data_IF_734359344748
#
_entry.id   IF_734359344748
#
_cell.length_a   1.000
_cell.length_b   1.000
_cell.length_c   1.000
_cell.angle_alpha   90.00
_cell.angle_beta   90.00
_cell.angle_gamma   90.00
#
_symmetry.space_group_name_H-M   'P 1'
#
loop_
_entity.id
_entity.type
_entity.pdbx_description
1 polymer ?
#
# COMPACT_ATOMS: atom_id res chain seq x y z
N UNK A 1 4.60 -36.67 -35.13
CA UNK A 1 3.39 -36.80 -34.29
C UNK A 1 4.29 -35.28 -33.37
N UNK A 2 5.12 -35.55 -32.63
CA UNK A 2 6.02 -34.47 -31.58
C UNK A 2 5.77 -33.04 -31.82
N UNK A 3 5.64 -32.67 -32.52
CA UNK A 3 5.76 -31.02 -33.43
C UNK A 3 4.31 -30.45 -33.07
N UNK A 4 3.16 -31.50 -32.85
CA UNK A 4 1.67 -31.00 -33.23
C UNK A 4 1.69 -31.44 -31.12
N UNK A 5 2.30 -32.25 -30.40
CA UNK A 5 1.97 -31.83 -29.28
C UNK A 5 3.08 -30.79 -28.18
N UNK A 6 4.19 -30.59 -28.82
CA UNK A 6 5.10 -29.51 -28.48
C UNK A 6 4.24 -28.32 -28.53
N UNK A 7 3.74 -28.15 -29.57
CA UNK A 7 2.95 -26.95 -29.76
C UNK A 7 1.75 -26.65 -29.28
N UNK A 8 1.00 -27.82 -28.84
CA UNK A 8 -0.02 -27.94 -27.87
C UNK A 8 0.05 -27.48 -26.05
N UNK A 9 0.96 -27.98 -26.26
CA UNK A 9 1.64 -27.53 -24.61
C UNK A 9 2.28 -26.52 -24.75
N UNK A 10 2.85 -25.70 -25.45
CA UNK A 10 2.87 -24.27 -25.45
C UNK A 10 1.96 -23.38 -25.23
N UNK A 11 0.80 -23.56 -26.01
CA UNK A 11 -0.48 -23.12 -25.93
C UNK A 11 -0.99 -22.99 -24.61
N UNK A 12 -0.94 -24.20 -23.75
CA UNK A 12 -1.23 -24.16 -22.33
C UNK A 12 -0.43 -23.65 -21.27
N UNK A 13 0.90 -23.52 -21.72
CA UNK A 13 1.37 -22.81 -21.00
C UNK A 13 0.96 -21.04 -21.05
N UNK A 14 1.59 -20.92 -22.22
CA UNK A 14 0.83 -19.05 -22.69
C UNK A 14 -0.20 -18.72 -22.36
N UNK A 15 -1.46 -19.99 -21.91
CA UNK A 15 -2.63 -19.19 -21.61
C UNK A 15 -2.94 -18.86 -19.69
N UNK A 16 -2.28 -19.94 -19.46
CA UNK A 16 -2.10 -20.23 -17.99
C UNK A 16 -0.95 -18.78 -17.62
N UNK A 17 -0.36 -18.63 -18.33
CA UNK A 17 0.61 -16.96 -17.78
C UNK A 17 0.21 -15.84 -18.26
N UNK A 18 -1.26 -16.21 -19.21
CA UNK A 18 -1.28 -14.79 -19.51
C UNK A 18 -2.78 -14.87 -18.43
N UNK A 19 -3.61 -15.61 -17.78
CA UNK A 19 -4.56 -15.88 -16.91
C UNK A 19 -3.86 -15.38 -15.51
N UNK A 20 -2.17 -15.86 -15.12
CA UNK A 20 -1.44 -15.69 -14.04
C UNK A 20 -1.43 -14.11 -14.36
N UNK A 21 -1.35 -13.43 -15.00
CA UNK A 21 -0.88 -12.11 -15.46
C UNK A 21 -1.96 -11.14 -15.49
N UNK A 22 -2.97 -11.63 -16.28
CA UNK A 22 -4.52 -11.00 -15.88
C UNK A 22 -4.65 -10.84 -14.80
N UNK A 23 -4.31 -11.94 -13.66
CA UNK A 23 -4.81 -11.93 -11.94
C UNK A 23 -4.29 -10.67 -10.99
N UNK A 24 -2.80 -10.68 -11.76
CA UNK A 24 -1.73 -9.44 -11.03
C UNK A 24 -1.81 -8.28 -11.23
N UNK A 25 -2.62 -8.02 -12.64
CA UNK A 25 -2.02 -6.15 -12.69
C UNK A 25 -3.67 -5.33 -13.25
N UNK A 26 -4.73 -6.04 -12.65
CA UNK A 26 -5.75 -4.83 -12.29
C UNK A 26 -5.89 -4.34 -11.39
N UNK A 27 -5.70 -3.42 -11.56
CA UNK A 27 -6.52 -2.11 -10.39
C UNK A 27 -7.89 -2.09 -10.42
N UNK A 28 -7.99 -2.36 -8.84
CA UNK A 28 -9.23 -2.39 -8.53
C UNK A 28 -10.07 -1.04 -7.92
N UNK A 29 -10.95 -0.47 -8.35
CA UNK A 29 -12.09 0.53 -7.38
C UNK A 29 -11.81 0.74 -6.05
N UNK A 30 -11.74 0.19 -5.40
CA UNK A 30 -11.24 -0.06 -3.61
C UNK A 30 -9.64 -0.24 -3.18
N UNK A 31 -8.85 -0.23 -4.75
CA UNK A 31 -7.21 -0.28 -4.23
C UNK A 31 -7.27 1.44 -3.90
N UNK A 32 -6.48 1.50 -2.51
CA UNK A 32 -5.57 3.30 -2.66
C UNK A 32 -4.00 2.93 -3.23
N UNK A 33 -4.07 4.09 -4.22
CA UNK A 33 -2.90 4.19 -5.00
C UNK A 33 -1.94 5.19 -4.57
N UNK A 34 -0.43 5.83 -5.18
CA UNK A 34 0.18 6.35 -5.01
C UNK A 34 -0.12 7.81 -5.60
N UNK A 35 -0.56 8.56 -5.02
CA UNK A 35 -1.34 10.03 -6.18
C UNK A 35 -0.20 10.25 -7.54
N UNK A 36 0.93 10.13 -6.82
CA UNK A 36 2.04 10.50 -7.91
C UNK A 36 2.55 9.70 -9.00
N UNK A 37 2.27 8.23 -9.12
CA UNK A 37 2.20 7.03 -10.19
C UNK A 37 1.98 5.85 -10.11
N UNK A 38 0.49 6.15 -9.35
CA UNK A 38 -0.39 5.15 -9.87
C UNK A 38 -0.27 3.84 -9.40
N UNK A 39 0.94 3.45 -8.48
CA UNK A 39 1.32 2.05 -8.01
C UNK A 39 0.15 1.96 -6.70
N UNK A 40 -0.16 0.57 -6.86
CA UNK A 40 -1.22 0.19 -6.02
C UNK A 40 -0.25 0.10 -4.72
N UNK A 41 -0.69 0.74 -3.62
CA UNK A 41 -0.27 0.71 -1.82
C UNK A 41 -0.84 0.10 -1.68
N UNK A 42 -2.13 -0.33 -1.32
CA UNK A 42 -3.14 -1.40 -0.17
C UNK A 42 -4.32 -1.42 -0.75
N UNK A 43 -5.45 -1.54 0.09
CA UNK A 43 -6.80 -2.09 -0.58
C UNK A 43 -7.73 -1.33 0.57
N UNK A 44 -9.10 -0.93 0.78
CA UNK A 44 -10.10 -1.07 1.81
C UNK A 44 -9.80 -1.99 2.55
N UNK A 45 -9.92 -3.40 2.34
CA UNK A 45 -9.84 -4.38 3.04
C UNK A 45 -8.31 -4.35 4.39
N UNK A 46 -7.58 -3.93 3.92
CA UNK A 46 -6.45 -3.98 4.69
C UNK A 46 -6.63 -2.20 6.11
N UNK A 47 -7.82 -1.84 5.83
CA UNK A 47 -8.50 -0.78 7.36
C UNK A 47 -8.05 -1.51 8.55
N UNK A 48 -7.29 -0.85 9.28
CA UNK A 48 -6.56 -1.10 10.62
C UNK A 48 -7.10 -0.52 11.63
N UNK A 49 -7.89 -0.68 12.36
CA UNK A 49 -8.58 0.04 13.49
C UNK A 49 -7.27 0.23 14.86
N UNK A 50 -7.24 1.61 15.23
CA UNK A 50 -6.74 1.35 16.44
C UNK A 50 -7.56 3.15 17.68
N UNK A 51 -7.77 1.78 18.36
CA UNK A 51 -8.83 2.67 19.39
C UNK A 51 -10.48 2.47 18.48
N UNK A 52 -11.22 2.02 17.62
CA UNK A 52 -11.94 1.55 17.01
C UNK A 52 -11.81 3.39 16.07
N UNK A 53 -10.77 3.59 15.64
CA UNK A 53 -10.75 4.51 14.79
C UNK A 53 -9.79 4.37 13.66
N UNK A 54 -10.06 4.60 12.54
CA UNK A 54 -9.02 4.31 11.33
C UNK A 54 -9.15 5.65 10.48
N UNK A 55 -9.03 7.06 10.73
CA UNK A 55 -8.48 7.67 10.22
C UNK A 55 -8.13 8.82 11.41
N UNK A 56 -7.32 9.71 11.48
CA UNK A 56 -6.81 10.40 12.26
C UNK A 56 -5.64 11.60 12.03
N UNK A 57 -6.17 13.36 12.42
CA UNK A 57 -5.37 14.10 12.30
C UNK A 57 -4.26 14.68 13.55
N UNK A 58 -3.07 14.94 13.09
CA UNK A 58 -2.20 15.42 13.47
C UNK A 58 -1.34 16.29 12.87
N UNK A 59 -0.75 16.60 14.12
CA UNK A 59 0.20 17.61 13.53
C UNK A 59 2.34 17.61 14.26
N UNK A 60 3.06 17.60 13.36
CA UNK A 60 4.39 17.00 13.77
C UNK A 60 4.99 18.63 14.28
N UNK A 61 6.21 17.93 15.23
CA UNK A 61 6.79 18.96 15.68
C UNK A 61 7.54 20.19 15.22
N UNK A 62 7.64 20.51 13.78
CA UNK A 62 7.41 21.35 12.91
C UNK A 62 6.21 22.06 13.08
N UNK A 63 4.79 21.87 12.97
CA UNK A 63 3.85 22.64 12.87
C UNK A 63 3.02 21.96 11.67
N UNK A 64 3.45 20.61 10.77
CA UNK A 64 3.07 20.54 9.63
C UNK A 64 1.62 19.42 10.10
N UNK A 65 1.09 19.58 9.47
CA UNK A 65 -0.74 19.09 9.65
C UNK A 65 -0.69 17.66 8.73
N UNK A 66 -1.29 16.32 9.45
CA UNK A 66 -1.44 15.48 8.37
C UNK A 66 -3.12 14.45 8.70
N UNK A 67 -3.70 14.57 7.92
CA UNK A 67 -4.38 13.78 8.00
C UNK A 67 -4.44 11.90 7.43
N UNK A 68 -4.32 11.22 8.33
CA UNK A 68 -3.64 10.16 8.19
C UNK A 68 -5.39 9.00 8.19
N UNK A 69 -4.73 7.84 6.90
CA UNK A 69 -5.39 6.73 7.31
C UNK A 69 -4.91 5.39 7.76
N UNK A 70 -5.10 4.46 8.30
CA UNK A 70 -4.61 3.68 9.20
C UNK A 70 -4.76 2.25 8.13
N UNK A 71 -3.20 1.25 7.92
CA UNK A 71 -4.11 0.13 7.31
C UNK A 71 -2.98 -0.95 7.99
N UNK A 72 -3.73 -2.63 7.99
CA UNK A 72 -2.82 -3.91 8.62
C UNK A 72 -1.31 -3.95 7.45
N UNK A 73 -1.93 -4.10 6.31
CA UNK A 73 -0.63 -4.40 4.96
C UNK A 73 -0.88 -2.80 4.22
N UNK A 74 0.18 -2.11 3.20
CA UNK A 74 0.99 -1.51 2.45
C UNK A 74 1.63 -2.24 1.53
N UNK A 75 2.14 -2.86 0.99
CA UNK A 75 2.84 -4.32 0.03
C UNK A 75 3.51 -2.75 -0.99
N UNK A 76 2.83 -1.81 -1.17
CA UNK A 76 3.12 -1.86 -2.24
C UNK A 76 4.44 0.40 -1.34
N UNK A 77 4.48 0.35 -0.06
CA UNK A 77 5.26 0.84 0.62
C UNK A 77 6.88 0.13 0.70
N UNK A 78 8.21 1.11 1.11
CA UNK A 78 9.02 0.19 1.63
C UNK A 78 9.42 1.41 3.03
N UNK A 79 9.91 0.81 3.53
CA UNK A 79 10.58 1.52 4.94
C UNK A 79 11.50 2.27 4.89
N UNK A 80 11.86 3.41 5.76
CA UNK A 80 13.29 3.77 5.35
C UNK A 80 13.43 4.59 6.51
N UNK A 81 14.57 4.22 6.89
CA UNK A 81 15.33 4.57 8.50
C UNK A 81 14.92 3.44 9.47
N UNK A 82 15.39 4.04 10.73
CA UNK A 82 15.78 3.48 11.81
C UNK A 82 14.11 3.41 12.56
N UNK A 83 13.70 2.10 12.73
CA UNK A 83 12.12 3.15 14.36
C UNK A 83 12.52 3.72 15.02
N UNK A 84 11.74 4.58 15.25
CA UNK A 84 12.07 5.36 16.45
C UNK A 84 10.56 5.64 17.33
N UNK A 85 10.52 5.68 18.96
CA UNK A 85 9.46 6.50 19.92
C UNK A 85 9.51 8.15 19.48
N UNK A 86 10.81 8.72 19.08
CA UNK A 86 10.07 9.95 19.32
C UNK A 86 9.20 10.54 18.81
N UNK A 87 8.19 11.18 19.57
CA UNK A 87 7.01 11.87 18.89
C UNK A 87 6.11 11.46 18.50
N UNK A 88 6.25 9.80 18.51
CA UNK A 88 4.72 8.92 18.68
C UNK A 88 3.52 9.48 18.79
N UNK A 89 2.95 9.36 17.73
CA UNK A 89 1.31 9.83 17.44
C UNK A 89 0.06 8.47 18.24
N UNK A 90 1.07 7.44 17.96
CA UNK A 90 0.49 6.03 18.46
C UNK A 90 0.98 5.41 19.83
N UNK A 91 0.65 5.69 20.45
CA UNK A 91 1.27 5.10 22.20
C UNK A 91 1.87 4.05 22.12
N UNK A 92 3.42 3.50 22.43
CA UNK A 92 3.73 2.32 22.22
C UNK A 92 4.32 1.82 21.00
N UNK A 93 3.81 2.41 20.11
CA UNK A 93 4.59 2.09 18.65
C UNK A 93 5.46 3.35 18.42
N UNK A 94 6.61 2.54 18.00
CA UNK A 94 7.65 3.21 17.56
C UNK A 94 7.52 3.44 15.77
N UNK A 95 7.72 3.97 14.91
CA UNK A 95 7.90 4.23 13.59
C UNK A 95 8.95 5.04 12.50
N UNK A 96 8.60 4.59 11.38
CA UNK A 96 9.87 4.50 10.42
C UNK A 96 9.00 5.40 9.11
N UNK A 97 9.83 5.69 8.14
CA UNK A 97 9.13 6.44 7.46
C UNK A 97 8.56 5.25 5.96
N UNK A 98 7.39 5.48 5.38
CA UNK A 98 6.78 4.66 4.46
C UNK A 98 6.51 5.54 3.22
N UNK A 99 7.59 5.00 2.37
CA UNK A 99 7.81 5.90 1.20
C UNK A 99 6.83 4.76 -0.13
N UNK A 100 6.67 5.23 -1.24
CA UNK A 100 5.98 4.46 -2.16
C UNK A 100 7.35 3.59 -2.91
N UNK A 101 7.29 1.87 -2.63
CA UNK A 101 8.27 1.28 -3.05
C UNK A 101 8.55 1.75 -4.93
N UNK A 102 7.55 2.51 -5.75
CA UNK A 102 7.91 2.83 -7.24
C UNK A 102 8.73 3.91 -7.27
N UNK A 103 8.14 5.52 -6.93
CA UNK A 103 8.61 6.49 -6.84
C UNK A 103 9.33 7.37 -5.50
N UNK A 104 9.33 6.58 -4.53
CA UNK A 104 9.67 7.10 -3.34
C UNK A 104 8.84 8.21 -2.43
N UNK A 105 8.15 8.49 -3.29
CA UNK A 105 7.70 10.12 -2.56
C UNK A 105 7.01 9.18 -1.33
N UNK A 106 7.31 9.96 -0.25
CA UNK A 106 6.82 9.89 1.26
C UNK A 106 5.09 9.93 1.45
N UNK A 107 4.89 8.69 1.80
CA UNK A 107 2.99 7.94 1.92
C UNK A 107 3.24 7.83 3.33
N UNK A 108 3.92 8.17 4.80
CA UNK A 108 2.74 7.83 5.81
C UNK A 108 4.34 7.43 6.51
N UNK A 109 4.17 6.64 7.40
CA UNK A 109 4.76 6.21 8.51
C UNK A 109 4.35 4.66 8.79
N UNK A 110 5.41 3.66 9.20
CA UNK A 110 4.72 2.24 9.27
C UNK A 110 5.33 2.23 11.21
N UNK A 111 4.11 2.05 11.90
CA UNK A 111 4.09 1.84 13.07
C UNK A 111 4.16 0.39 13.41
N UNK A 112 5.33 0.19 14.71
CA UNK A 112 5.87 -1.04 15.30
C UNK A 112 5.37 -1.53 17.06
N UNK A 113 4.16 -1.84 17.42
CA UNK A 113 4.55 -1.90 18.78
C UNK A 113 3.74 -3.40 18.91
N UNK A 114 2.61 -2.92 19.54
CA UNK A 114 1.83 -4.08 20.21
C UNK A 114 1.05 -4.57 18.64
N UNK A 115 0.87 -3.43 17.72
CA UNK A 115 0.29 -4.06 16.49
C UNK A 115 1.36 -3.39 16.20
N UNK A 116 1.22 -3.87 14.19
CA UNK A 116 2.24 -3.59 13.27
C UNK A 116 0.97 -2.91 12.04
N UNK A 117 1.22 -1.71 11.67
CA UNK A 117 0.35 -0.92 10.87
C UNK A 117 0.91 0.57 10.39
N UNK A 118 0.25 0.47 8.76
CA UNK A 118 1.07 1.68 8.77
C UNK A 118 -0.38 3.11 8.65
N UNK A 119 0.25 4.74 9.07
CA UNK A 119 -0.55 5.59 9.04
C UNK A 119 -0.27 6.21 7.75
N UNK A 120 -1.05 6.23 6.67
CA UNK A 120 -0.64 6.57 5.53
C UNK A 120 -1.28 8.14 5.13
N UNK A 121 -0.63 8.93 4.41
CA UNK A 121 -1.14 10.62 4.40
C UNK A 121 -2.39 10.50 3.41
N UNK A 122 -3.67 10.60 4.01
CA UNK A 122 -4.78 10.68 2.87
C UNK A 122 -4.65 11.39 1.61
N UNK A 123 -4.09 12.68 1.48
CA UNK A 123 -3.70 13.56 0.46
C UNK A 123 -2.58 13.15 -0.50
N UNK A 124 -1.75 11.93 -0.39
CA UNK A 124 -0.58 11.49 -1.07
C UNK A 124 -1.25 10.08 -1.84
N UNK A 125 -2.91 9.77 -1.39
CA UNK A 125 -3.41 8.58 -1.60
C UNK A 125 -4.27 9.19 -3.01
N UNK A 126 -4.88 8.05 -3.56
CA UNK A 126 -5.64 8.67 -4.75
C UNK A 126 -6.43 7.22 -4.95
N UNK A 127 -8.05 6.68 -4.86
CA UNK A 127 -8.93 5.70 -5.09
C UNK A 127 -8.77 5.16 -6.32
N UNK A 128 -8.20 3.82 -6.61
CA UNK A 128 -8.54 3.09 -7.95
C UNK A 128 -9.75 3.27 -8.41
N UNK A 129 -11.09 3.58 -7.97
CA UNK A 129 -12.43 4.27 -8.58
C UNK A 129 -12.23 5.61 -9.56
N UNK A 130 -11.24 6.35 -8.81
CA UNK A 130 -11.06 7.72 -9.84
C UNK A 130 -10.75 7.83 -10.87
N UNK A 131 -9.98 6.57 -11.64
CA UNK A 131 -9.68 5.94 -12.75
C UNK A 131 -10.48 5.85 -13.57
N UNK A 132 -11.82 5.18 -13.27
CA UNK A 132 -12.23 4.76 -14.26
C UNK A 132 -13.37 5.55 -14.69
N UNK A 133 -13.40 7.10 -14.63
CA UNK A 133 -14.35 7.91 -14.45
C UNK A 133 -14.19 8.77 -16.10
#
# INVERSE_FOLDING_TARGET
MEEKEHTIKQIYVDAELKEKVKVKTELQPDDWLCIACNKKITTDKERFEYNNQTEFQFINPGGFYFDLITFESADGCREIGEPTLEFTWFKGHSWSFAVCSRCSNHLGWKYVGKYSFYGLIKSRLIKGAALFN
#
